data_IF_510086061350
#
_entry.id   IF_510086061350
#
_cell.length_a   1.000
_cell.length_b   1.000
_cell.length_c   1.000
_cell.angle_alpha   90.00
_cell.angle_beta   90.00
_cell.angle_gamma   90.00
#
_symmetry.space_group_name_H-M   'P 1'
#
loop_
_entity.id
_entity.type
_entity.pdbx_description
1 polymer ?
#
# COMPACT_ATOMS: atom_id res chain seq x y z
N UNK A 1 17.39 -18.24 9.83
CA UNK A 1 16.41 -17.39 10.24
C UNK A 1 15.23 -17.69 9.40
N UNK A 2 14.51 -18.28 9.01
CA UNK A 2 13.76 -18.34 8.07
C UNK A 2 12.69 -17.60 7.91
N UNK A 3 12.01 -17.10 7.17
CA UNK A 3 10.77 -16.23 6.55
C UNK A 3 9.60 -15.76 7.72
N UNK A 4 9.58 -16.97 7.92
CA UNK A 4 8.10 -16.94 9.12
C UNK A 4 8.99 -16.21 10.34
N UNK A 5 9.82 -17.01 10.86
CA UNK A 5 10.41 -16.40 12.25
C UNK A 5 11.10 -14.52 11.89
N UNK A 6 11.52 -14.62 10.94
CA UNK A 6 11.79 -13.22 10.80
C UNK A 6 10.23 -12.19 10.44
N UNK A 7 9.28 -13.06 9.82
CA UNK A 7 7.80 -12.12 9.78
C UNK A 7 7.24 -11.69 11.25
N UNK A 8 7.35 -12.96 12.01
CA UNK A 8 7.02 -12.77 13.55
C UNK A 8 7.62 -11.58 14.49
N UNK A 9 9.24 -11.45 14.17
CA UNK A 9 10.07 -10.85 14.95
C UNK A 9 9.79 -9.07 14.52
N UNK A 10 9.54 -9.69 13.16
CA UNK A 10 9.11 -7.98 12.54
C UNK A 10 7.96 -7.42 13.25
N UNK A 11 7.25 -7.93 12.52
CA UNK A 11 5.56 -8.33 13.44
C UNK A 11 5.48 -7.94 15.04
N UNK A 12 6.56 -8.21 15.60
CA UNK A 12 6.65 -7.53 17.30
C UNK A 12 7.08 -6.19 17.52
N UNK A 13 8.32 -6.35 16.73
CA UNK A 13 8.88 -5.14 16.60
C UNK A 13 7.95 -3.33 16.02
N UNK A 14 7.24 -3.55 15.05
CA UNK A 14 6.40 -3.16 14.92
C UNK A 14 4.78 -2.57 15.63
N UNK A 15 4.43 -3.69 16.50
CA UNK A 15 3.52 -3.23 17.44
C UNK A 15 3.95 -3.00 18.47
N UNK A 16 5.11 -2.90 19.41
CA UNK A 16 5.85 -2.62 20.43
C UNK A 16 6.30 -1.38 20.27
N UNK A 17 6.71 -0.50 18.53
CA UNK A 17 6.92 0.89 18.26
C UNK A 17 6.36 2.31 19.22
N UNK A 18 6.56 2.76 19.73
CA UNK A 18 6.71 4.18 20.23
C UNK A 18 4.92 4.77 19.22
N UNK A 19 3.99 5.21 19.69
CA UNK A 19 3.14 6.08 18.46
C UNK A 19 3.93 7.16 18.34
N UNK A 20 4.54 8.20 19.18
CA UNK A 20 5.41 8.99 18.71
C UNK A 20 6.62 9.34 17.88
N UNK A 21 6.75 8.17 17.80
CA UNK A 21 8.07 7.92 16.90
C UNK A 21 7.80 7.02 15.53
N UNK A 22 6.34 6.23 15.87
CA UNK A 22 5.86 5.90 14.34
C UNK A 22 5.19 6.68 13.66
N UNK A 23 4.50 7.75 14.33
CA UNK A 23 3.89 9.16 13.54
C UNK A 23 4.94 10.08 13.04
N UNK A 24 6.25 10.62 13.50
CA UNK A 24 7.19 10.78 13.44
C UNK A 24 8.02 9.96 11.68
N UNK A 25 7.97 8.63 11.77
CA UNK A 25 8.52 7.68 10.71
C UNK A 25 7.85 7.74 9.49
N UNK A 26 6.17 7.61 9.91
CA UNK A 26 5.24 7.53 8.44
C UNK A 26 4.91 8.65 8.12
N UNK A 27 5.55 9.95 9.03
CA UNK A 27 5.40 11.12 8.62
C UNK A 27 6.58 11.64 7.28
N UNK A 28 7.73 11.11 8.02
CA UNK A 28 9.32 10.82 6.76
C UNK A 28 8.85 10.40 5.31
N UNK A 29 8.52 9.11 5.58
CA UNK A 29 8.82 8.30 4.84
C UNK A 29 7.45 8.96 3.84
N UNK A 30 5.98 9.51 3.87
CA UNK A 30 5.20 10.09 3.29
C UNK A 30 5.94 11.02 2.33
N UNK A 31 6.73 11.79 2.79
CA UNK A 31 7.13 13.40 2.49
C UNK A 31 8.29 12.33 1.42
N UNK A 32 8.73 11.42 2.01
CA UNK A 32 10.16 10.68 0.76
C UNK A 32 9.44 10.56 -0.59
N UNK A 33 8.65 9.56 -0.75
CA UNK A 33 7.39 9.20 -1.38
C UNK A 33 7.15 10.40 -2.41
N UNK A 34 6.08 11.38 -1.93
CA UNK A 34 5.54 12.24 -2.47
C UNK A 34 6.78 13.26 -2.97
N UNK A 35 8.17 13.67 -2.66
CA UNK A 35 9.05 14.21 -3.60
C UNK A 35 10.30 13.43 -4.72
N UNK A 36 9.41 12.02 -4.85
CA UNK A 36 10.00 11.28 -5.56
C UNK A 36 9.26 11.75 -7.48
N UNK A 37 10.41 11.60 -8.15
CA UNK A 37 10.18 11.66 -9.83
C UNK A 37 8.73 10.92 -10.10
N UNK A 38 8.59 9.54 -9.63
CA UNK A 38 7.92 8.81 -10.27
C UNK A 38 6.66 9.17 -9.44
N UNK A 39 6.27 9.84 -8.23
CA UNK A 39 5.20 9.76 -7.77
C UNK A 39 4.84 11.47 -8.77
N UNK A 40 5.24 12.37 -8.91
CA UNK A 40 5.24 13.77 -9.13
C UNK A 40 4.73 13.73 -11.01
N UNK A 41 5.19 12.95 -11.35
CA UNK A 41 4.93 12.27 -12.56
C UNK A 41 3.64 11.08 -13.21
N UNK A 42 3.47 10.60 -12.04
CA UNK A 42 2.61 9.39 -12.64
C UNK A 42 1.00 10.46 -12.44
N UNK A 43 -0.01 9.56 -12.88
CA UNK A 43 -1.59 10.18 -13.21
C UNK A 43 -2.23 8.93 -12.43
N UNK A 44 -1.94 8.06 -11.91
CA UNK A 44 -3.00 6.66 -11.31
C UNK A 44 -1.66 6.82 -10.01
N UNK A 45 -1.98 6.36 -8.84
CA UNK A 45 -2.01 5.97 -7.36
C UNK A 45 -2.71 4.82 -6.73
N UNK A 46 -1.91 3.35 -7.41
CA UNK A 46 -2.82 2.48 -6.65
C UNK A 46 -1.73 2.18 -4.86
N UNK A 47 -2.55 2.15 -4.15
CA UNK A 47 -2.35 2.51 -2.83
C UNK A 47 -3.15 1.38 -1.73
N UNK A 48 -2.25 0.82 -0.92
CA UNK A 48 -3.10 0.03 0.27
C UNK A 48 -3.90 0.99 1.02
N UNK A 49 -4.53 0.41 2.15
CA UNK A 49 -5.03 1.63 3.00
C UNK A 49 -4.45 0.98 4.57
N UNK A 50 -3.80 1.58 4.88
CA UNK A 50 -2.84 1.20 6.12
C UNK A 50 -3.75 0.73 7.22
N UNK A 51 -3.71 -0.42 7.51
CA UNK A 51 -3.40 -0.39 9.32
C UNK A 51 -2.81 0.19 10.14
N UNK A 52 -3.06 -0.18 11.96
CA UNK A 52 -2.55 0.39 12.54
C UNK A 52 -0.75 0.35 12.93
N UNK A 53 -0.15 -0.55 12.52
CA UNK A 53 0.84 -1.32 12.10
C UNK A 53 1.62 -1.30 10.97
N UNK A 54 1.03 -1.33 9.83
CA UNK A 54 1.58 -0.26 9.10
C UNK A 54 2.14 1.04 8.36
N UNK A 55 2.81 1.59 7.61
CA UNK A 55 3.11 2.63 7.73
C UNK A 55 2.14 3.41 7.21
N UNK A 56 1.77 4.16 7.90
CA UNK A 56 0.22 4.95 7.10
C UNK A 56 0.53 5.86 5.72
N UNK A 57 -0.61 5.04 5.27
CA UNK A 57 -0.89 5.47 3.82
C UNK A 57 -2.11 6.95 3.23
N UNK A 58 -2.94 7.43 4.45
CA UNK A 58 -3.93 8.25 4.55
C UNK A 58 -3.64 9.54 4.03
N UNK A 59 -2.18 9.93 4.56
CA UNK A 59 -1.51 11.08 3.86
C UNK A 59 -1.28 11.10 2.48
N UNK A 60 -0.73 10.08 2.20
CA UNK A 60 -0.45 9.98 0.69
C UNK A 60 -1.75 9.85 0.04
N UNK A 61 -2.71 9.43 0.35
CA UNK A 61 -3.79 9.44 -0.72
C UNK A 61 -4.66 10.49 -0.74
N UNK A 62 -4.19 11.06 0.33
CA UNK A 62 -5.04 12.79 0.48
C UNK A 62 -4.20 13.39 -0.62
N UNK A 63 -2.61 13.47 -0.21
CA UNK A 63 -1.98 14.44 -1.03
C UNK A 63 -2.22 14.18 -2.85
N UNK A 64 -2.68 12.53 -2.93
CA UNK A 64 -3.00 11.97 -4.37
C UNK A 64 -4.19 13.05 -4.71
N UNK A 65 -5.44 12.99 -3.96
CA UNK A 65 -6.44 13.47 -4.23
C UNK A 65 -6.10 15.06 -4.30
N UNK A 66 -5.57 15.99 -3.22
CA UNK A 66 -4.97 17.01 -3.87
C UNK A 66 -4.14 17.56 -4.64
N UNK A 67 -3.40 16.77 -5.39
CA UNK A 67 -2.82 16.42 -6.82
C UNK A 67 -3.63 16.45 -8.25
N UNK A 68 -4.92 15.89 -7.83
CA UNK A 68 -5.60 15.45 -8.81
C UNK A 68 -5.53 14.52 -9.57
N UNK A 69 -4.62 13.03 -9.07
CA UNK A 69 -4.35 12.33 -9.57
C UNK A 69 -5.24 11.07 -9.09
N UNK A 70 -5.53 10.15 -9.61
CA UNK A 70 -6.36 8.94 -9.51
C UNK A 70 -5.82 7.97 -8.12
N UNK A 71 -6.59 7.73 -7.45
CA UNK A 71 -6.19 6.86 -6.33
C UNK A 71 -7.35 5.55 -6.44
N UNK A 72 -6.41 4.21 -6.42
CA UNK A 72 -6.42 3.43 -6.19
C UNK A 72 -6.63 2.35 -5.07
N UNK A 73 -7.55 1.69 -4.82
CA UNK A 73 -6.83 0.85 -3.45
C UNK A 73 -7.28 -0.78 -3.60
N UNK A 74 -7.16 -1.37 -3.00
CA UNK A 74 -7.18 -2.91 -3.22
C UNK A 74 -8.05 -3.72 -2.81
N UNK A 75 -8.85 -4.46 -3.44
CA UNK A 75 -9.52 -5.60 -3.22
C UNK A 75 -8.95 -7.01 -2.63
N UNK A 76 -9.13 -7.56 -1.74
CA UNK A 76 -9.01 -9.24 -1.71
C UNK A 76 -9.50 -9.98 -1.72
N UNK A 77 -9.74 -10.61 -2.86
CA UNK A 77 -10.53 -11.59 -4.10
C UNK A 77 -11.01 -12.58 -2.69
N UNK A 78 -11.58 -13.42 -2.96
CA UNK A 78 -11.66 -15.02 -2.09
C UNK A 78 -10.43 -15.91 -2.32
N UNK A 79 -9.95 -15.79 -4.04
CA UNK A 79 -8.54 -16.35 -3.99
C UNK A 79 -7.11 -15.64 -3.74
N UNK A 80 -7.15 -14.99 -3.01
CA UNK A 80 -6.62 -13.91 -2.16
C UNK A 80 -5.30 -13.18 -3.28
N UNK A 81 -6.24 -13.04 -4.60
CA UNK A 81 -6.05 -11.89 -5.62
C UNK A 81 -6.54 -10.75 -5.18
N UNK A 82 -5.58 -9.77 -5.72
CA UNK A 82 -6.12 -8.37 -5.27
C UNK A 82 -6.62 -8.01 -6.89
N UNK A 83 -7.56 -6.95 -6.54
CA UNK A 83 -8.14 -6.31 -7.30
C UNK A 83 -8.29 -4.42 -7.40
N UNK A 84 -7.56 -3.70 -8.20
CA UNK A 84 -7.55 -2.15 -7.48
C UNK A 84 -8.76 -1.56 -8.40
N UNK A 85 -9.45 -0.76 -6.91
CA UNK A 85 -10.75 0.31 -7.31
C UNK A 85 -10.55 1.84 -7.60
N UNK A 86 -10.92 2.74 -8.21
CA UNK A 86 -10.57 4.10 -8.19
C UNK A 86 -11.87 4.14 -7.43
N UNK A 87 -11.22 5.25 -6.17
CA UNK A 87 -12.00 5.85 -5.21
C UNK A 87 -11.93 7.42 -5.72
N UNK A 88 -12.72 8.26 -4.83
CA UNK A 88 -12.60 9.65 -5.12
C UNK A 88 -12.72 10.51 -3.60
N UNK A 89 -13.00 9.41 -2.39
CA UNK A 89 -12.90 9.69 -1.14
C UNK A 89 -12.73 8.33 -0.50
N UNK A 90 -12.03 8.90 1.13
CA UNK A 90 -11.86 7.96 1.99
C UNK A 90 -13.01 7.30 2.61
N UNK A 91 -14.10 8.15 2.58
CA UNK A 91 -15.54 7.88 3.03
C UNK A 91 -15.91 6.56 1.97
N UNK A 92 -15.62 6.17 0.98
CA UNK A 92 -16.20 5.20 0.22
C UNK A 92 -15.90 3.87 0.89
N UNK A 93 -15.09 3.81 1.74
CA UNK A 93 -14.44 2.56 1.93
C UNK A 93 -15.38 1.80 3.12
N UNK A 94 -15.80 0.71 3.47
CA UNK A 94 -16.02 0.13 4.79
C UNK A 94 -14.90 -1.46 4.94
N UNK A 95 -15.47 -1.45 6.48
CA UNK A 95 -14.90 -2.87 6.39
C UNK A 95 -14.66 -3.81 5.74
N UNK A 96 -13.79 -4.72 4.75
CA UNK A 96 -14.05 -5.89 4.07
C UNK A 96 -13.23 -6.83 5.01
N UNK A 97 -12.53 -7.54 4.31
CA UNK A 97 -12.03 -9.21 4.68
C UNK A 97 -10.71 -8.74 5.36
N UNK A 98 -10.54 -9.47 6.46
CA UNK A 98 -9.54 -9.02 7.49
C UNK A 98 -9.19 -7.82 8.22
N UNK A 99 -10.29 -7.06 8.46
CA UNK A 99 -10.90 -6.21 8.82
C UNK A 99 -9.64 -4.88 8.47
N UNK A 100 -9.76 -5.40 6.68
CA UNK A 100 -9.09 -3.78 6.19
C UNK A 100 -10.46 -3.11 5.40
N UNK A 101 -9.93 -1.71 5.08
CA UNK A 101 -10.89 -1.14 4.80
C UNK A 101 -11.13 -1.30 3.32
N UNK A 102 -12.29 -1.59 2.79
CA UNK A 102 -12.13 -1.34 1.22
C UNK A 102 -13.31 -0.84 0.35
N UNK A 103 -13.08 -0.37 -0.78
CA UNK A 103 -14.39 0.02 -1.70
C UNK A 103 -15.92 -0.62 -1.28
N UNK A 104 -16.87 0.08 -1.31
CA UNK A 104 -17.86 -0.19 -1.56
C UNK A 104 -18.49 -0.11 -3.03
N UNK A 105 -18.43 1.08 -3.39
CA UNK A 105 -18.51 0.75 -5.05
C UNK A 105 -17.25 0.00 -5.61
N UNK A 106 -17.90 -1.33 -6.49
CA UNK A 106 -16.97 -1.98 -7.47
C UNK A 106 -16.96 -1.77 -8.77
N UNK A 107 -17.18 -0.51 -9.14
CA UNK A 107 -18.16 -0.47 -10.86
C UNK A 107 -16.70 0.15 -11.35
N UNK A 108 -15.65 0.74 -10.70
CA UNK A 108 -14.66 1.46 -11.13
C UNK A 108 -12.90 0.37 -11.16
N UNK A 109 -13.26 -0.49 -11.77
CA UNK A 109 -11.81 -1.83 -11.42
C UNK A 109 -10.97 -1.17 -12.62
N UNK A 110 -9.39 -0.72 -12.00
CA UNK A 110 -8.23 -0.31 -12.60
C UNK A 110 -8.01 -1.49 -13.36
N UNK A 111 -8.20 -0.93 -15.27
CA UNK A 111 -7.77 -2.40 -16.04
C UNK A 111 -6.60 -2.08 -16.69
N UNK A 112 -6.28 -0.88 -16.41
CA UNK A 112 -5.24 -0.09 -17.13
C UNK A 112 -4.25 0.68 -16.17
N UNK A 113 -3.15 -0.01 -16.48
CA UNK A 113 -1.99 0.51 -15.15
C UNK A 113 -0.63 1.55 -16.29
N UNK A 114 -0.80 2.01 -17.34
CA UNK A 114 -0.28 3.32 -18.00
C UNK A 114 0.10 4.10 -16.84
N UNK A 115 1.35 5.00 -16.67
CA UNK A 115 1.52 6.32 -15.91
C UNK A 115 0.98 5.79 -14.54
N UNK A 116 1.32 4.63 -14.03
CA UNK A 116 0.80 4.50 -12.58
C UNK A 116 2.05 4.02 -11.67
N UNK A 117 1.86 4.41 -9.93
CA UNK A 117 2.71 3.69 -9.38
C UNK A 117 1.57 2.49 -8.80
N UNK A 118 2.79 1.79 -7.61
CA UNK A 118 1.81 0.97 -6.80
C UNK A 118 2.79 1.25 -5.41
N UNK A 119 1.90 2.10 -4.31
CA UNK A 119 2.58 1.53 -3.14
C UNK A 119 1.98 0.17 -2.30
N UNK A 120 3.30 -0.55 -2.02
CA UNK A 120 3.71 -1.71 -1.95
C UNK A 120 4.17 -1.56 -0.06
N UNK A 121 2.80 -2.24 0.63
CA UNK A 121 3.14 -3.09 1.74
C UNK A 121 4.40 -3.74 2.35
N UNK A 122 4.85 -3.92 3.30
CA UNK A 122 5.88 -4.79 3.55
C UNK A 122 6.37 -4.97 4.81
N UNK A 123 6.97 -5.94 5.25
CA UNK A 123 7.81 -5.31 6.49
C UNK A 123 9.09 -5.28 6.80
N UNK A 124 9.81 -5.65 5.33
CA UNK A 124 10.89 -5.12 5.10
C UNK A 124 11.54 -5.39 3.82
N UNK A 125 12.22 -4.94 3.00
CA UNK A 125 12.99 -5.13 2.04
C UNK A 125 14.51 -5.34 2.33
N UNK A 126 15.01 -5.52 0.99
CA UNK A 126 16.43 -5.83 1.11
C UNK A 126 16.84 -4.70 -0.90
N UNK A 127 17.58 -4.37 -0.37
CA UNK A 127 18.32 -3.37 -1.09
C UNK A 127 18.05 -4.05 -2.84
N UNK A 128 18.33 -5.40 -3.06
CA UNK A 128 17.44 -6.02 -4.57
C UNK A 128 15.98 -6.02 -5.05
N UNK A 129 15.37 -5.19 -4.10
CA UNK A 129 13.53 -5.25 -4.19
C UNK A 129 13.01 -6.38 -3.34
N UNK A 130 13.79 -7.57 -3.15
CA UNK A 130 13.16 -8.77 -2.19
C UNK A 130 12.18 -8.07 -1.28
N UNK A 131 11.02 -8.28 -0.95
CA UNK A 131 10.09 -7.82 0.14
C UNK A 131 10.04 -9.21 0.95
N UNK A 132 9.55 -8.54 2.21
CA UNK A 132 8.49 -9.55 2.84
C UNK A 132 7.71 -9.14 3.44
N UNK A 133 5.77 -9.44 3.13
CA UNK A 133 4.96 -9.13 3.88
C UNK A 133 4.40 -9.67 4.44
N UNK A 134 3.11 -9.47 4.78
CA UNK A 134 2.03 -10.30 5.95
C UNK A 134 1.93 -11.61 5.95
N UNK A 135 2.54 -12.05 4.72
CA UNK A 135 2.24 -13.59 4.35
C UNK A 135 0.93 -14.36 3.79
N UNK A 136 0.00 -13.67 3.53
CA UNK A 136 -0.94 -14.32 2.42
C UNK A 136 -0.73 -14.25 0.75
N UNK A 137 0.43 -13.80 0.41
CA UNK A 137 1.20 -13.79 -1.34
C UNK A 137 0.17 -12.54 -2.26
N UNK A 138 -0.88 -11.71 -1.51
CA UNK A 138 -1.91 -11.21 -2.22
C UNK A 138 -0.82 -10.25 -3.41
N UNK A 139 -0.09 -9.17 -2.90
CA UNK A 139 0.85 -8.48 -3.33
C UNK A 139 2.14 -9.07 -4.68
N UNK A 140 2.63 -10.53 -4.27
CA UNK A 140 3.11 -10.97 -4.87
C UNK A 140 2.74 -11.24 -6.11
N UNK A 141 1.48 -12.02 -6.17
CA UNK A 141 0.61 -12.46 -7.29
C UNK A 141 0.59 -10.94 -7.71
N UNK A 142 0.01 -9.69 -7.56
CA UNK A 142 -0.51 -9.04 -8.31
C UNK A 142 0.90 -8.51 -8.95
N UNK A 143 2.10 -8.54 -8.16
CA UNK A 143 3.62 -7.57 -8.88
C UNK A 143 3.87 -8.45 -9.52
N UNK A 144 3.32 -9.50 -9.98
CA UNK A 144 4.48 -10.36 -10.67
C UNK A 144 3.44 -9.78 -12.34
N UNK A 145 2.26 -9.44 -12.58
CA UNK A 145 1.75 -9.14 -13.63
C UNK A 145 1.75 -7.44 -13.66
N UNK A 146 2.10 -6.92 -12.76
CA UNK A 146 1.79 -5.04 -12.93
C UNK A 146 2.82 -4.77 -13.45
N UNK A 147 2.97 -3.89 -14.40
CA UNK A 147 4.22 -3.07 -15.28
C UNK A 147 4.37 -1.75 -14.61
N UNK A 148 3.75 -1.29 -13.62
CA UNK A 148 4.11 0.05 -13.41
C UNK A 148 5.13 0.08 -12.47
N UNK A 149 5.54 1.67 -12.01
CA UNK A 149 6.73 1.12 -10.51
C UNK A 149 6.17 0.99 -9.38
N UNK A 150 6.76 0.08 -8.74
CA UNK A 150 6.36 -0.63 -7.47
C UNK A 150 7.09 0.48 -6.38
N UNK A 151 6.86 0.97 -5.51
CA UNK A 151 7.37 1.67 -4.46
C UNK A 151 7.06 1.06 -3.40
N UNK A 152 7.88 0.31 -2.22
CA UNK A 152 8.08 -0.08 -1.22
C UNK A 152 8.17 0.62 -0.31
N UNK A 153 7.07 0.55 1.47
CA UNK A 153 7.27 1.85 2.01
C UNK A 153 7.52 0.62 3.34
N UNK A 154 8.89 0.84 3.76
CA UNK A 154 9.67 0.26 5.07
C UNK A 154 9.90 1.50 6.16
#
# INVERSE_FOLDING_TARGET
MNKHDLRLELLLKRKALDKAKKLEADLEIQSRLLLTKEYRECDKVLVYVSNDIEIDTKGIINAAFANKKKVAVPVTNDDFSLSFYYINSLRELKEGKFKILEPVNRDNKVDDFENSICVVPALCCDLSGNRIGYGKGCYDRFLSEYTGVKICLV
#
